data_IF_669928010346
#
_entry.id   IF_669928010346
#
_cell.length_a   1.000
_cell.length_b   1.000
_cell.length_c   1.000
_cell.angle_alpha   90.00
_cell.angle_beta   90.00
_cell.angle_gamma   90.00
#
_symmetry.space_group_name_H-M   'P 1'
#
loop_
_entity.id
_entity.type
_entity.pdbx_description
1 polymer ?
#
# COMPACT_ATOMS: atom_id res chain seq x y z
N UNK A 1 -19.69 -4.00 2.18
CA UNK A 1 -19.20 -4.06 3.43
C UNK A 1 -20.10 -3.05 4.21
N UNK A 2 -20.80 -3.77 4.49
CA UNK A 2 -21.93 -2.43 5.27
C UNK A 2 -22.06 -2.89 6.78
N UNK A 3 -21.97 -4.13 7.59
CA UNK A 3 -22.40 -4.75 8.61
C UNK A 3 -21.26 -5.39 9.59
N UNK A 4 -20.01 -4.35 9.71
CA UNK A 4 -18.96 -4.63 11.37
C UNK A 4 -18.54 -3.23 12.12
N UNK A 5 -19.61 -2.37 12.22
CA UNK A 5 -20.18 -1.76 12.89
C UNK A 5 -20.90 -1.93 13.99
N UNK A 6 -20.84 -2.69 15.09
CA UNK A 6 -22.10 -2.56 16.33
C UNK A 6 -20.81 -3.88 17.27
N UNK A 7 -20.34 -2.85 18.01
CA UNK A 7 -20.15 -3.52 19.79
C UNK A 7 -18.80 -3.53 20.20
N UNK A 8 -18.44 -2.45 20.98
CA UNK A 8 -17.69 -2.39 22.11
C UNK A 8 -16.51 -2.57 22.42
N UNK A 9 -15.77 -2.50 23.74
CA UNK A 9 -15.13 -1.53 24.23
C UNK A 9 -13.97 -1.40 24.42
N UNK A 10 -13.28 -0.34 25.01
CA UNK A 10 -11.55 -0.23 25.01
C UNK A 10 -10.97 -0.69 26.59
N UNK A 11 -10.29 -1.26 27.21
CA UNK A 11 -9.24 -1.43 27.96
C UNK A 11 -7.92 -1.72 27.89
N UNK A 12 -6.62 -1.48 29.12
CA UNK A 12 -5.58 -1.10 28.52
C UNK A 12 -3.89 -1.75 28.79
N UNK A 13 -3.38 -1.18 28.39
CA UNK A 13 -1.67 -2.03 28.27
C UNK A 13 -1.22 -1.96 29.83
N UNK A 14 -0.73 -3.41 30.18
CA UNK A 14 0.65 -3.28 31.37
C UNK A 14 1.89 -3.60 30.37
N UNK A 15 3.45 -2.57 31.38
CA UNK A 15 4.63 -3.07 30.87
C UNK A 15 4.47 -4.50 31.60
N UNK A 16 5.88 -5.22 31.01
CA UNK A 16 7.30 -5.09 30.99
C UNK A 16 7.88 -5.55 32.37
N UNK A 17 8.22 -6.50 32.45
CA UNK A 17 9.48 -7.47 33.35
C UNK A 17 10.81 -8.18 32.64
N UNK A 18 11.78 -7.67 33.10
CA UNK A 18 13.13 -8.59 32.65
C UNK A 18 13.87 -10.19 32.82
N UNK A 19 14.54 -10.38 32.36
CA UNK A 19 15.08 -11.86 32.04
C UNK A 19 16.22 -11.24 33.03
N UNK A 20 16.55 -12.53 33.46
CA UNK A 20 18.14 -12.58 34.39
C UNK A 20 18.68 -14.38 33.95
N UNK A 21 19.42 -14.21 33.65
CA UNK A 21 20.57 -15.48 33.40
C UNK A 21 21.08 -15.69 34.87
N UNK A 22 21.58 -16.86 34.78
CA UNK A 22 22.75 -17.44 35.48
C UNK A 22 23.38 -18.51 34.75
N UNK A 23 25.05 -18.69 35.47
CA UNK A 23 25.99 -18.69 34.97
C UNK A 23 26.48 -20.37 34.96
N UNK A 24 27.80 -21.24 34.53
CA UNK A 24 28.00 -22.15 34.45
C UNK A 24 29.35 -22.47 34.45
N UNK A 25 30.39 -23.00 35.08
CA UNK A 25 31.62 -22.68 34.94
C UNK A 25 32.42 -24.18 34.83
N UNK A 26 33.59 -23.73 33.89
CA UNK A 26 34.89 -24.62 34.14
C UNK A 26 34.74 -26.16 33.71
N UNK A 27 35.97 -26.38 32.75
CA UNK A 27 36.94 -27.42 32.71
C UNK A 27 37.07 -28.50 31.93
N UNK A 28 38.20 -28.29 31.14
CA UNK A 28 39.40 -29.13 30.13
C UNK A 28 40.80 -29.06 31.34
N UNK A 29 41.19 -30.79 30.96
CA UNK A 29 41.99 -30.84 29.82
C UNK A 29 42.64 -32.02 29.44
N UNK A 30 43.35 -32.20 28.29
CA UNK A 30 43.87 -33.20 27.74
C UNK A 30 44.98 -33.98 27.91
N UNK A 31 45.69 -34.79 26.99
CA UNK A 31 45.31 -36.28 26.87
C UNK A 31 46.61 -37.23 27.38
N UNK A 32 46.93 -38.81 27.34
CA UNK A 32 47.93 -39.19 26.76
C UNK A 32 47.10 -41.15 27.12
N UNK A 33 48.46 -41.92 26.13
CA UNK A 33 48.13 -42.85 25.98
C UNK A 33 48.47 -43.69 26.89
N UNK A 34 48.43 -45.75 26.99
CA UNK A 34 48.75 -46.02 25.52
C UNK A 34 48.21 -47.74 25.87
N UNK A 35 48.41 -48.38 25.34
CA UNK A 35 47.59 -49.90 24.98
C UNK A 35 47.93 -51.07 25.40
N UNK A 36 46.51 -52.10 25.61
CA UNK A 36 47.21 -53.35 25.27
C UNK A 36 46.06 -54.35 26.04
N UNK A 37 45.57 -55.41 25.59
CA UNK A 37 44.89 -56.92 25.18
C UNK A 37 44.23 -57.19 26.33
N UNK A 38 42.74 -57.51 26.40
CA UNK A 38 42.19 -59.09 25.99
C UNK A 38 40.55 -59.28 25.92
N UNK A 39 40.33 -59.87 25.26
CA UNK A 39 39.16 -60.08 24.42
C UNK A 39 38.36 -60.87 25.78
N UNK A 40 36.65 -60.85 25.71
CA UNK A 40 36.17 -62.20 25.86
C UNK A 40 35.24 -61.86 24.71
N UNK A 41 34.99 -63.24 24.67
CA UNK A 41 33.76 -63.58 23.42
C UNK A 41 32.31 -62.63 23.52
N UNK A 42 31.68 -62.98 22.31
CA UNK A 42 30.24 -62.21 22.32
C UNK A 42 29.51 -63.63 22.26
N UNK A 43 28.40 -63.05 23.69
CA UNK A 43 26.82 -63.65 23.31
C UNK A 43 26.02 -62.66 24.32
N UNK A 44 25.35 -61.76 23.11
CA UNK A 44 24.16 -61.17 23.36
C UNK A 44 23.46 -60.74 22.13
N UNK A 45 23.09 -60.81 21.32
CA UNK A 45 22.51 -59.97 20.07
C UNK A 45 21.52 -59.15 20.74
N UNK A 46 21.74 -57.80 20.48
CA UNK A 46 21.29 -56.92 20.27
C UNK A 46 19.83 -56.54 20.49
N UNK A 47 18.73 -56.67 21.56
CA UNK A 47 17.51 -56.33 21.24
C UNK A 47 17.32 -54.95 20.24
N UNK A 48 17.45 -54.54 19.30
CA UNK A 48 17.51 -53.23 18.44
C UNK A 48 16.01 -52.84 18.87
N UNK A 49 16.11 -52.05 19.51
CA UNK A 49 14.69 -51.52 20.01
C UNK A 49 14.82 -50.28 18.41
N UNK A 50 13.13 -50.74 17.72
CA UNK A 50 12.87 -50.49 16.40
C UNK A 50 12.91 -49.00 16.65
N UNK A 51 14.35 -47.92 16.21
CA UNK A 51 14.05 -46.78 16.10
C UNK A 51 12.70 -46.50 14.88
N UNK A 52 11.49 -46.34 15.77
CA UNK A 52 10.66 -45.77 14.93
C UNK A 52 10.84 -44.50 14.45
N UNK A 53 11.08 -44.40 12.99
CA UNK A 53 11.29 -43.16 11.99
C UNK A 53 10.03 -42.40 12.51
N UNK A 54 10.13 -41.70 13.23
CA UNK A 54 8.83 -40.62 13.44
C UNK A 54 8.16 -40.17 12.24
N UNK A 55 6.95 -40.66 12.17
CA UNK A 55 6.13 -40.42 11.02
C UNK A 55 6.58 -38.64 10.39
N UNK A 56 6.72 -38.03 9.44
CA UNK A 56 6.54 -36.56 9.34
C UNK A 56 5.40 -35.92 9.74
N UNK A 57 5.58 -35.07 10.82
CA UNK A 57 4.58 -34.23 11.52
C UNK A 57 3.73 -33.84 10.65
N UNK A 58 2.17 -34.46 10.99
CA UNK A 58 1.11 -33.68 9.95
C UNK A 58 1.05 -32.17 10.09
N UNK A 59 1.50 -31.34 8.42
CA UNK A 59 1.68 -30.26 8.77
C UNK A 59 0.20 -29.71 8.37
N UNK A 60 -0.20 -28.75 9.69
CA UNK A 60 -1.75 -28.09 10.37
C UNK A 60 -2.28 -28.08 8.98
N UNK A 61 -1.20 -27.38 8.11
CA UNK A 61 -1.42 -26.20 7.12
C UNK A 61 -0.81 -26.66 5.83
N UNK A 62 -1.04 -27.01 5.30
CA UNK A 62 -0.71 -27.11 3.65
C UNK A 62 0.47 -25.92 3.08
N UNK A 63 1.68 -25.89 3.06
CA UNK A 63 2.49 -25.19 2.56
C UNK A 63 1.92 -24.71 1.53
N UNK A 64 1.35 -25.27 0.73
CA UNK A 64 0.68 -24.06 -0.44
C UNK A 64 -0.47 -23.06 -0.36
N UNK A 65 -1.15 -23.70 0.63
CA UNK A 65 -1.68 -22.80 1.30
C UNK A 65 -1.22 -21.23 2.17
N UNK A 66 -0.17 -21.64 2.78
CA UNK A 66 0.26 -20.68 3.75
C UNK A 66 1.03 -19.66 2.65
N UNK A 67 1.85 -20.52 1.55
CA UNK A 67 2.31 -19.59 0.62
C UNK A 67 1.42 -18.29 -0.08
N UNK A 68 0.03 -19.17 -0.58
CA UNK A 68 -0.88 -18.16 -1.11
C UNK A 68 -1.32 -17.28 -0.73
N UNK A 69 -1.59 -17.48 1.08
CA UNK A 69 -1.99 -16.78 1.89
C UNK A 69 -0.82 -15.71 2.24
N UNK A 70 0.70 -15.69 2.11
CA UNK A 70 1.74 -15.05 1.84
C UNK A 70 1.59 -14.09 0.79
N UNK A 71 1.50 -14.62 0.04
CA UNK A 71 1.16 -13.83 -1.98
C UNK A 71 0.42 -12.86 -1.96
N UNK A 72 -0.88 -12.82 -1.34
CA UNK A 72 -1.98 -12.54 -1.29
C UNK A 72 -2.09 -11.29 -0.51
N UNK A 73 -1.40 -11.64 0.79
CA UNK A 73 -1.36 -10.47 2.07
C UNK A 73 -0.29 -9.20 1.07
N UNK A 74 0.90 -9.93 0.82
CA UNK A 74 2.04 -9.12 0.73
C UNK A 74 1.71 -8.18 -0.49
N UNK A 75 0.87 -8.37 -1.68
CA UNK A 75 0.51 -7.77 -2.74
C UNK A 75 -0.61 -6.75 -2.13
N UNK A 76 -1.42 -6.70 -0.81
CA UNK A 76 -2.07 -5.76 0.04
C UNK A 76 -1.41 -5.03 0.41
N UNK A 77 -0.26 -5.31 1.29
CA UNK A 77 0.60 -4.30 1.60
C UNK A 77 1.35 -3.07 0.78
N UNK A 78 1.90 -4.27 -0.02
CA UNK A 78 2.51 -3.23 -0.94
C UNK A 78 1.02 -2.12 -1.67
N UNK A 79 0.34 -2.39 -1.94
CA UNK A 79 -1.06 -1.54 -2.07
C UNK A 79 -1.58 -0.59 -1.40
N UNK A 80 -1.28 -0.97 0.12
CA UNK A 80 -1.41 -0.19 1.37
C UNK A 80 -0.65 1.14 1.15
N UNK A 81 0.74 0.75 1.10
CA UNK A 81 2.02 1.60 0.93
C UNK A 81 2.03 2.53 -0.50
N UNK A 82 1.38 1.96 -1.47
CA UNK A 82 1.30 2.65 -2.66
C UNK A 82 0.11 3.63 -2.51
N UNK A 83 -0.46 3.56 -2.25
CA UNK A 83 -2.03 4.20 -1.72
C UNK A 83 -1.16 5.53 -0.89
N UNK A 84 -0.75 5.21 0.12
CA UNK A 84 -0.58 6.23 1.11
C UNK A 84 0.57 7.01 0.18
N UNK A 85 1.59 6.94 -0.51
CA UNK A 85 2.58 7.25 -0.78
C UNK A 85 1.95 8.24 -2.11
N UNK A 86 0.65 7.90 -3.05
CA UNK A 86 -0.01 8.69 -4.17
C UNK A 86 -0.37 9.34 -3.52
N UNK A 87 -1.34 9.34 -2.45
CA UNK A 87 -2.33 10.20 -1.85
C UNK A 87 -1.64 11.49 -0.71
N UNK A 88 -0.17 10.94 -0.65
CA UNK A 88 1.00 12.19 -0.40
C UNK A 88 1.15 12.98 -1.43
N UNK A 89 1.68 12.84 -2.31
CA UNK A 89 2.22 13.12 -4.04
C UNK A 89 1.11 14.33 -4.17
N UNK A 90 0.16 13.31 -4.15
CA UNK A 90 -0.90 14.36 -5.16
C UNK A 90 -1.28 15.81 -4.27
N UNK A 91 -1.17 15.52 -2.97
CA UNK A 91 -1.27 16.52 -2.14
C UNK A 91 -0.14 17.82 -2.01
N UNK A 92 0.87 17.12 -2.35
CA UNK A 92 1.93 17.75 -2.62
C UNK A 92 2.60 18.85 -3.99
N UNK A 93 1.51 18.15 -5.11
CA UNK A 93 1.26 18.63 -6.24
C UNK A 93 0.33 19.22 -6.02
N UNK A 94 -1.11 19.53 -5.84
CA UNK A 94 -1.98 20.81 -5.16
C UNK A 94 -1.41 21.81 -4.31
N UNK A 95 -0.74 21.43 -3.77
CA UNK A 95 0.36 22.47 -2.81
C UNK A 95 0.99 23.36 -3.88
N UNK A 96 1.93 22.69 -4.50
CA UNK A 96 2.81 23.12 -5.52
C UNK A 96 1.97 24.18 -6.46
N UNK A 97 0.76 23.79 -7.21
CA UNK A 97 -0.09 24.26 -7.78
C UNK A 97 -0.50 25.81 -7.33
N UNK A 98 -0.81 25.82 -6.16
CA UNK A 98 -1.26 26.62 -5.48
C UNK A 98 0.16 27.92 -5.28
N UNK A 99 0.53 27.36 -5.06
CA UNK A 99 1.89 27.92 -4.20
C UNK A 99 2.90 29.00 -5.38
N UNK A 100 2.49 28.41 -6.58
CA UNK A 100 3.07 28.34 -8.18
C UNK A 100 1.58 29.96 -8.63
N UNK A 101 0.75 29.58 -8.32
CA UNK A 101 -0.57 30.49 -9.08
C UNK A 101 -0.17 32.03 -8.00
N UNK A 102 -0.33 31.59 -6.67
CA UNK A 102 -0.02 33.11 -5.92
C UNK A 102 1.14 33.67 -6.32
N UNK A 103 2.97 33.10 -6.60
CA UNK A 103 3.52 33.80 -6.96
C UNK A 103 3.48 34.44 -7.88
N UNK A 104 2.52 34.15 -9.28
CA UNK A 104 2.61 34.51 -10.34
C UNK A 104 1.84 35.90 -10.02
N UNK A 105 0.46 35.80 -9.47
CA UNK A 105 -0.58 37.06 -9.41
C UNK A 105 0.49 37.85 -8.36
N UNK A 106 1.65 37.43 -7.37
CA UNK A 106 2.49 38.37 -6.71
C UNK A 106 3.12 39.45 -7.68
N UNK A 107 4.09 38.76 -8.65
CA UNK A 107 4.83 39.03 -9.84
C UNK A 107 4.10 40.40 -10.38
N UNK A 108 2.84 39.56 -10.92
CA UNK A 108 2.03 40.65 -11.47
C UNK A 108 1.42 42.04 -10.90
N UNK A 109 0.68 42.00 -9.41
CA UNK A 109 0.77 42.25 -8.55
C UNK A 109 1.78 43.98 -8.68
N UNK A 110 3.33 42.82 -8.35
CA UNK A 110 3.80 43.99 -8.31
C UNK A 110 4.33 44.82 -9.19
N UNK A 111 4.60 44.58 -10.67
CA UNK A 111 4.70 45.47 -11.80
C UNK A 111 3.45 45.95 -12.51
N UNK A 112 2.52 45.66 -11.55
CA UNK A 112 1.18 47.10 -11.59
C UNK A 112 1.47 48.35 -10.60
N UNK A 113 2.18 48.09 -9.11
CA UNK A 113 2.89 49.22 -8.52
C UNK A 113 4.01 49.98 -9.13
N UNK A 114 4.55 49.71 -9.95
CA UNK A 114 5.70 50.47 -10.57
C UNK A 114 5.45 51.78 -11.33
N UNK A 115 5.96 52.75 -10.87
CA UNK A 115 5.86 53.89 -11.18
C UNK A 115 5.49 54.35 -12.85
N UNK A 116 6.64 53.52 -13.57
CA UNK A 116 6.04 53.20 -14.98
C UNK A 116 4.81 53.25 -15.53
N UNK A 117 3.86 52.55 -15.05
CA UNK A 117 2.81 53.05 -14.91
C UNK A 117 1.88 53.99 -14.99
N UNK A 118 2.27 54.78 -14.26
CA UNK A 118 1.57 56.39 -14.22
C UNK A 118 1.99 56.86 -15.15
N UNK A 119 3.54 56.78 -16.01
CA UNK A 119 4.01 57.62 -16.98
C UNK A 119 3.86 57.26 -18.49
N UNK A 120 3.16 55.77 -18.59
CA UNK A 120 2.99 55.39 -19.33
C UNK A 120 1.71 54.56 -19.84
N UNK A 121 0.48 54.92 -20.73
CA UNK A 121 -0.83 54.38 -20.31
C UNK A 121 -0.41 53.14 -21.27
N UNK A 122 -0.05 52.82 -21.88
CA UNK A 122 0.16 51.47 -22.68
C UNK A 122 0.46 50.94 -21.98
N UNK A 123 1.33 51.03 -21.34
CA UNK A 123 2.20 49.97 -20.28
C UNK A 123 1.65 49.51 -18.98
N UNK A 124 0.32 50.73 -18.84
CA UNK A 124 -0.39 50.06 -17.24
C UNK A 124 -1.40 49.41 -18.10
N UNK A 125 -1.79 49.50 -19.61
CA UNK A 125 -3.29 48.61 -19.98
C UNK A 125 -2.35 47.13 -20.40
N UNK A 126 -1.16 46.79 -20.95
CA UNK A 126 -0.46 45.73 -20.92
C UNK A 126 -0.37 44.65 -19.52
N UNK A 127 -0.01 45.69 -18.20
CA UNK A 127 0.39 45.11 -17.41
C UNK A 127 -0.98 45.14 -16.15
N UNK A 128 -2.02 45.42 -16.62
CA UNK A 128 -3.57 45.35 -16.07
C UNK A 128 -4.00 43.83 -17.00
N UNK A 129 -3.66 43.79 -17.90
CA UNK A 129 -4.70 43.17 -18.50
C UNK A 129 -3.06 41.68 -18.19
N UNK A 130 -2.50 41.60 -18.19
CA UNK A 130 -1.38 40.26 -17.44
C UNK A 130 -1.75 40.13 -16.08
N UNK A 131 -1.81 41.07 -14.88
CA UNK A 131 -2.67 40.90 -13.68
C UNK A 131 -3.72 39.92 -13.81
N UNK A 132 -4.65 40.63 -14.60
CA UNK A 132 -5.89 40.24 -14.80
C UNK A 132 -5.83 38.33 -14.81
N UNK A 133 -5.23 38.01 -16.04
CA UNK A 133 -5.21 36.90 -16.50
C UNK A 133 -4.15 36.17 -15.52
N UNK A 134 -3.25 36.35 -14.81
CA UNK A 134 -2.51 35.64 -13.56
C UNK A 134 -3.92 35.14 -12.48
N UNK A 135 -4.62 36.40 -11.87
CA UNK A 135 -5.67 35.84 -11.22
C UNK A 135 -6.85 35.26 -11.67
N UNK A 136 -7.33 35.40 -12.77
CA UNK A 136 -8.15 34.50 -13.83
C UNK A 136 -6.94 32.98 -13.54
N UNK A 137 -5.72 32.69 -13.66
CA UNK A 137 -5.04 31.85 -13.74
C UNK A 137 -5.05 31.08 -12.59
N UNK A 138 -5.07 32.06 -11.13
CA UNK A 138 -5.06 31.15 -9.96
C UNK A 138 -6.57 31.22 -9.38
N UNK A 139 -7.75 31.57 -9.86
CA UNK A 139 -8.91 31.51 -9.30
C UNK A 139 -9.18 30.00 -9.87
N UNK A 140 -9.17 29.61 -11.63
CA UNK A 140 -8.49 28.33 -11.91
C UNK A 140 -8.21 27.10 -10.85
N UNK A 141 -6.87 27.60 -10.58
CA UNK A 141 -6.06 26.33 -10.01
C UNK A 141 -6.61 26.39 -9.03
N UNK A 142 -7.37 27.13 -8.23
CA UNK A 142 -7.94 26.81 -6.65
C UNK A 142 -9.39 25.97 -6.94
N UNK A 143 -9.92 26.18 -8.32
CA UNK A 143 -10.93 25.40 -8.63
C UNK A 143 -10.27 23.72 -8.93
N UNK A 144 -9.29 23.92 -9.66
CA UNK A 144 -8.50 22.86 -9.85
C UNK A 144 -8.47 21.56 -8.50
N UNK A 145 -7.46 22.24 -7.70
CA UNK A 145 -7.10 21.52 -6.48
C UNK A 145 -8.44 21.41 -5.22
N UNK A 146 -9.71 21.85 -5.57
CA UNK A 146 -10.86 22.04 -5.25
C UNK A 146 -10.96 20.69 -5.55
N UNK A 147 -11.34 20.40 -7.17
CA UNK A 147 -11.71 18.78 -7.58
C UNK A 147 -10.89 18.06 -7.02
N UNK A 148 -9.59 18.00 -7.28
CA UNK A 148 -8.71 16.66 -7.00
C UNK A 148 -8.80 16.31 -5.47
N UNK A 149 -9.37 17.49 -4.98
CA UNK A 149 -9.18 16.91 -3.32
C UNK A 149 -10.74 15.96 -3.12
N UNK A 150 -11.70 16.26 -3.64
CA UNK A 150 -12.95 15.69 -3.72
C UNK A 150 -12.30 14.02 -4.74
N UNK A 151 -11.99 14.79 -5.96
CA UNK A 151 -12.19 13.48 -7.01
C UNK A 151 -10.81 12.15 -6.64
N UNK A 152 -9.69 12.50 -6.02
CA UNK A 152 -8.56 11.64 -6.13
C UNK A 152 -7.86 11.80 -4.34
N UNK A 153 -8.18 12.44 -4.01
CA UNK A 153 -7.16 12.54 -2.07
C UNK A 153 -8.35 11.88 -1.30
N UNK A 154 -9.58 12.71 -1.44
CA UNK A 154 -10.54 11.55 -0.29
C UNK A 154 -11.24 10.39 -0.72
N UNK A 155 -11.47 9.72 -1.88
CA UNK A 155 -11.28 8.29 -2.13
C UNK A 155 -9.83 7.36 -2.19
N UNK A 156 -8.61 8.18 -2.23
CA UNK A 156 -7.19 7.69 -1.22
C UNK A 156 -7.46 7.39 -0.10
N UNK A 157 -8.04 8.32 0.65
CA UNK A 157 -8.46 8.27 2.12
C UNK A 157 -9.27 7.31 2.04
N UNK A 158 -9.85 7.01 1.52
CA UNK A 158 -11.48 6.15 1.83
C UNK A 158 -10.81 4.89 2.02
N UNK A 159 -10.05 4.57 0.59
CA UNK A 159 -9.72 3.19 0.30
C UNK A 159 -8.39 3.04 1.17
N UNK A 160 -7.47 3.39 2.05
CA UNK A 160 -6.59 3.31 2.89
C UNK A 160 -7.49 3.30 4.16
N UNK A 161 -8.87 3.72 4.55
CA UNK A 161 -9.19 3.62 6.01
C UNK A 161 -9.79 1.66 6.25
N UNK A 162 -9.35 1.08 5.05
CA UNK A 162 -9.93 -0.47 5.21
C UNK A 162 -8.41 -1.52 5.34
N UNK A 163 -7.10 -0.47 5.22
CA UNK A 163 -6.26 -1.54 5.99
C UNK A 163 -6.47 -2.36 7.15
N UNK A 164 -6.42 -0.84 8.10
CA UNK A 164 -6.51 -1.27 9.73
C UNK A 164 -7.16 -2.40 10.18
N UNK A 165 -8.68 -2.66 9.43
CA UNK A 165 -8.94 -3.62 9.59
C UNK A 165 -8.95 -5.49 8.93
N UNK A 166 -8.42 -5.05 7.47
CA UNK A 166 -7.54 -6.09 7.39
C UNK A 166 -6.98 -6.86 7.97
N UNK A 167 -5.57 -5.64 8.27
CA UNK A 167 -4.43 -6.28 8.96
C UNK A 167 -4.49 -6.83 10.55
N UNK A 168 -5.52 -6.25 10.80
CA UNK A 168 -6.39 -6.82 12.55
C UNK A 168 -7.26 -8.56 12.47
N UNK A 169 -7.75 -8.45 11.23
CA UNK A 169 -7.63 -9.86 10.56
C UNK A 169 -7.01 -10.96 10.79
N UNK A 170 -5.88 -9.96 9.85
CA UNK A 170 -5.11 -11.32 9.44
C UNK A 170 -4.21 -11.22 10.77
N UNK A 171 -3.89 -10.37 11.97
CA UNK A 171 -3.44 -10.38 13.48
C UNK A 171 -4.23 -11.67 13.97
N UNK A 172 -5.41 -11.63 13.75
CA UNK A 172 -6.83 -12.59 14.86
C UNK A 172 -6.31 -13.75 14.31
N UNK A 173 -6.16 -14.37 12.65
CA UNK A 173 -5.71 -15.25 12.22
C UNK A 173 -4.78 -16.58 12.61
N UNK A 174 -3.39 -15.41 12.86
CA UNK A 174 -2.01 -15.63 12.85
C UNK A 174 -2.01 -16.16 14.26
N UNK A 175 -2.42 -15.31 15.23
CA UNK A 175 -3.37 -15.66 16.95
C UNK A 175 -3.75 -17.07 16.88
N UNK A 176 -5.10 -17.24 16.74
CA UNK A 176 -5.51 -18.47 16.05
C UNK A 176 -5.19 -19.74 15.45
N UNK A 177 -3.72 -19.68 14.54
CA UNK A 177 -3.09 -20.46 14.12
C UNK A 177 -2.40 -20.92 15.07
N UNK A 178 -1.35 -19.91 16.19
CA UNK A 178 -0.57 -20.19 17.13
C UNK A 178 -1.46 -21.13 18.11
N UNK A 179 -2.46 -20.60 18.50
CA UNK A 179 -2.98 -21.42 19.57
C UNK A 179 -3.69 -23.04 19.18
N UNK A 180 -3.98 -23.30 17.59
CA UNK A 180 -4.18 -24.64 16.90
C UNK A 180 -2.94 -24.88 17.29
N UNK A 181 -1.31 -24.63 16.84
CA UNK A 181 -0.27 -25.69 16.58
C UNK A 181 -0.08 -25.71 18.27
N UNK A 182 -0.16 -25.17 19.12
CA UNK A 182 -0.08 -25.47 20.55
C UNK A 182 -1.53 -26.65 21.05
N UNK A 183 -2.18 -26.47 20.75
CA UNK A 183 -3.00 -27.44 21.10
C UNK A 183 -3.07 -28.75 20.30
N UNK A 184 -2.85 -28.81 18.79
CA UNK A 184 -2.30 -29.91 18.15
C UNK A 184 -1.20 -30.97 18.49
N UNK A 185 0.24 -29.75 19.41
CA UNK A 185 0.86 -30.68 19.42
C UNK A 185 0.18 -31.06 21.20
N UNK A 186 -0.01 -30.70 22.08
CA UNK A 186 -0.47 -31.28 23.15
C UNK A 186 -1.66 -32.75 22.68
N UNK A 187 -2.39 -33.03 21.40
CA UNK A 187 -2.91 -33.74 21.19
C UNK A 187 -2.07 -34.88 20.60
N UNK A 188 -0.82 -34.71 19.73
CA UNK A 188 -0.12 -35.80 19.58
C UNK A 188 0.93 -36.06 20.51
N UNK A 189 1.03 -35.14 21.43
CA UNK A 189 1.73 -35.57 22.42
C UNK A 189 1.20 -36.82 23.68
N UNK A 190 -0.18 -36.71 23.52
CA UNK A 190 -0.89 -37.89 24.27
C UNK A 190 -1.60 -39.08 23.23
N UNK A 191 -1.54 -39.22 22.20
CA UNK A 191 -1.72 -39.90 20.87
C UNK A 191 -0.35 -40.74 20.61
N UNK A 192 0.53 -40.48 20.98
CA UNK A 192 1.87 -41.07 21.37
C UNK A 192 2.54 -41.96 22.77
N UNK A 193 1.52 -41.44 23.75
CA UNK A 193 0.94 -42.26 24.77
C UNK A 193 0.60 -43.83 24.84
N UNK A 194 0.96 -44.29 25.84
CA UNK A 194 0.48 -45.51 25.92
C UNK A 194 -0.73 -45.63 25.29
N UNK A 195 -2.19 -46.89 25.40
CA UNK A 195 -3.54 -46.80 25.28
C UNK A 195 -3.66 -47.10 27.16
N UNK A 196 -3.62 -46.65 27.84
CA UNK A 196 -4.36 -46.72 29.34
C UNK A 196 -5.40 -46.28 29.26
N UNK A 197 -6.50 -46.27 30.15
CA UNK A 197 -7.53 -45.53 30.40
C UNK A 197 -7.43 -44.18 30.65
N UNK A 198 -6.88 -43.82 31.64
CA UNK A 198 -6.36 -42.14 31.83
C UNK A 198 -5.98 -41.58 30.53
N UNK A 199 -4.88 -41.70 29.82
CA UNK A 199 -4.35 -41.38 28.50
C UNK A 199 -5.30 -40.91 27.34
N UNK A 200 -6.48 -42.36 27.56
CA UNK A 200 -7.34 -42.20 26.85
C UNK A 200 -8.45 -41.33 27.46
N UNK A 201 -8.61 -40.86 28.44
CA UNK A 201 -9.92 -39.45 28.87
C UNK A 201 -9.03 -38.52 28.68
N UNK A 202 -7.23 -38.10 28.79
CA UNK A 202 -6.94 -36.76 28.74
C UNK A 202 -6.43 -36.56 26.84
N UNK A 203 -6.65 -37.75 26.23
CA UNK A 203 -6.26 -37.47 24.58
C UNK A 203 -8.15 -36.84 24.30
N UNK A 204 -8.89 -37.51 24.70
CA UNK A 204 -10.56 -37.02 24.24
C UNK A 204 -10.86 -35.67 25.26
N UNK A 205 -10.69 -35.51 25.99
CA UNK A 205 -10.07 -33.82 26.46
C UNK A 205 -9.39 -33.21 25.41
N UNK A 206 -8.38 -32.97 25.12
CA UNK A 206 -7.65 -32.31 24.18
C UNK A 206 -8.36 -32.81 23.06
N UNK A 207 -8.69 -32.88 22.14
CA UNK A 207 -9.57 -33.28 21.30
C UNK A 207 -10.64 -32.14 21.40
N UNK A 208 -11.42 -32.72 22.62
CA UNK A 208 -12.72 -31.70 22.57
C UNK A 208 -12.17 -30.07 22.69
N UNK A 209 -10.97 -29.72 23.52
CA UNK A 209 -10.31 -28.37 23.54
C UNK A 209 -9.75 -27.98 22.22
N UNK A 210 -9.26 -28.60 21.49
CA UNK A 210 -8.63 -28.71 19.89
C UNK A 210 -9.97 -28.03 19.00
N UNK A 211 -10.76 -29.03 18.78
CA UNK A 211 -12.07 -28.56 17.87
C UNK A 211 -12.51 -27.09 17.62
N UNK A 212 -12.67 -26.38 18.59
CA UNK A 212 -13.33 -25.11 18.14
C UNK A 212 -11.97 -24.30 17.90
N UNK A 213 -11.17 -24.55 18.68
CA UNK A 213 -10.19 -23.85 17.57
C UNK A 213 -9.25 -23.79 16.42
N UNK A 214 -9.67 -25.45 16.23
CA UNK A 214 -9.28 -25.36 14.45
C UNK A 214 -10.83 -24.78 14.02
N UNK A 215 -11.34 -25.00 13.84
CA UNK A 215 -12.80 -25.29 13.34
C UNK A 215 -12.40 -23.23 13.07
N UNK A 216 -12.48 -22.51 14.09
CA UNK A 216 -12.13 -21.23 14.27
C UNK A 216 -10.94 -20.25 12.99
N UNK A 217 -9.53 -21.44 13.30
CA UNK A 217 -8.76 -21.11 12.34
C UNK A 217 -9.34 -21.21 10.78
N UNK A 218 -9.70 -22.00 10.40
CA UNK A 218 -10.22 -22.55 9.58
C UNK A 218 -11.08 -22.01 8.71
N UNK A 219 -12.21 -21.70 9.81
CA UNK A 219 -13.01 -20.21 9.07
C UNK A 219 -12.58 -18.77 8.74
N UNK A 220 -11.64 -18.49 9.75
CA UNK A 220 -10.39 -17.37 9.25
C UNK A 220 -9.30 -17.42 8.47
N UNK A 221 -9.40 -18.66 8.08
CA UNK A 221 -8.29 -18.47 7.12
C UNK A 221 -8.90 -18.75 5.76
N UNK A 222 -10.07 -19.18 5.50
CA UNK A 222 -10.73 -19.82 4.45
C UNK A 222 -11.51 -17.88 4.06
N UNK A 223 -12.40 -17.46 5.02
CA UNK A 223 -12.78 -16.10 4.54
C UNK A 223 -11.48 -15.19 4.32
N UNK A 224 -10.39 -14.98 4.82
CA UNK A 224 -9.06 -14.19 4.30
C UNK A 224 -8.53 -14.28 2.58
N UNK A 225 -8.58 -15.65 2.58
CA UNK A 225 -7.72 -16.65 1.27
C UNK A 225 -9.37 -15.59 0.14
N UNK A 226 -10.48 -15.55 0.67
CA UNK A 226 -11.93 -15.49 -0.24
C UNK A 226 -11.82 -14.06 -0.69
N UNK A 227 -11.47 -12.89 0.55
CA UNK A 227 -11.56 -11.45 0.25
C UNK A 227 -10.35 -10.93 0.06
N UNK A 228 -9.54 -11.06 0.37
CA UNK A 228 -7.89 -10.68 0.07
C UNK A 228 -8.17 -10.20 -1.69
N UNK A 229 -7.95 -11.60 -2.32
CA UNK A 229 -7.78 -11.41 -3.78
C UNK A 229 -8.84 -10.75 -4.25
N UNK A 230 -10.19 -10.93 -4.09
CA UNK A 230 -11.33 -10.08 -4.51
C UNK A 230 -11.30 -8.33 -3.59
N UNK A 231 -10.55 -8.12 -2.79
CA UNK A 231 -10.53 -6.76 -2.26
C UNK A 231 -9.03 -6.09 -3.53
N UNK A 232 -7.79 -6.84 -3.62
CA UNK A 232 -7.10 -6.36 -4.58
C UNK A 232 -7.77 -5.82 -5.87
N UNK A 233 -8.27 -7.21 -6.45
CA UNK A 233 -9.04 -6.92 -7.88
C UNK A 233 -9.95 -5.47 -8.07
N UNK A 234 -10.90 -5.22 -6.83
CA UNK A 234 -11.16 -4.47 -7.28
C UNK A 234 -10.74 -3.04 -7.28
N UNK A 235 -9.55 -2.77 -6.99
CA UNK A 235 -8.86 -1.09 -6.87
C UNK A 235 -8.89 -1.00 -8.31
N UNK A 236 -8.87 -1.62 -9.35
CA UNK A 236 -8.99 -0.72 -10.73
C UNK A 236 -10.06 -0.46 -10.76
N UNK A 237 -11.51 -0.99 -10.33
CA UNK A 237 -12.92 -0.13 -10.84
C UNK A 237 -12.94 1.06 -9.52
N UNK A 238 -12.13 0.80 -8.26
CA UNK A 238 -12.42 1.71 -7.06
C UNK A 238 -12.07 3.13 -8.08
N UNK A 239 -10.33 3.17 -8.24
CA UNK A 239 -9.72 4.25 -8.99
C UNK A 239 -9.33 4.72 -10.29
N UNK A 240 -9.91 4.12 -11.05
CA UNK A 240 -10.24 4.37 -12.19
C UNK A 240 -10.62 5.71 -12.38
N UNK A 241 -12.27 6.02 -12.00
CA UNK A 241 -13.06 7.68 -11.97
C UNK A 241 -12.17 8.73 -11.21
N UNK A 242 -11.18 8.06 -10.20
CA UNK A 242 -10.21 9.32 -9.54
C UNK A 242 -9.41 10.06 -11.10
N UNK A 243 -8.85 8.72 -11.76
CA UNK A 243 -7.87 8.79 -12.51
C UNK A 243 -8.06 9.58 -13.58
N UNK A 244 -9.20 9.43 -13.70
CA UNK A 244 -10.19 9.85 -15.20
C UNK A 244 -10.33 11.21 -14.91
N UNK A 245 -10.82 11.41 -13.72
CA UNK A 245 -11.24 12.98 -13.31
C UNK A 245 -9.73 13.74 -12.62
N UNK A 246 -8.66 13.04 -12.52
CA UNK A 246 -7.17 13.77 -12.68
C UNK A 246 -6.59 14.32 -13.96
N UNK A 247 -7.16 13.43 -15.20
CA UNK A 247 -6.99 14.16 -16.12
C UNK A 247 -7.33 15.03 -16.67
N UNK A 248 -8.80 15.25 -16.60
CA UNK A 248 -9.80 15.98 -16.84
C UNK A 248 -9.51 17.37 -16.15
N UNK A 249 -9.06 17.54 -15.34
CA UNK A 249 -9.18 18.60 -14.21
C UNK A 249 -7.28 18.53 -15.13
N UNK A 250 -6.73 18.32 -14.91
CA UNK A 250 -5.08 18.41 -15.71
C UNK A 250 -5.76 19.13 -17.04
N UNK A 251 -6.09 18.46 -17.72
CA UNK A 251 -6.03 19.11 -19.69
C UNK A 251 -7.46 20.55 -20.03
N UNK A 252 -8.15 20.50 -18.52
CA UNK A 252 -8.88 21.92 -18.41
C UNK A 252 -7.92 22.72 -18.44
N UNK A 253 -6.81 22.88 -17.35
CA UNK A 253 -5.59 24.01 -17.02
C UNK A 253 -4.86 24.51 -17.86
N UNK A 254 -3.94 23.14 -19.00
CA UNK A 254 -3.14 23.47 -19.73
C UNK A 254 -4.12 24.24 -20.97
N UNK A 255 -5.72 23.92 -21.33
CA UNK A 255 -6.57 25.08 -22.38
C UNK A 255 -6.85 26.07 -21.56
N UNK A 256 -6.65 26.71 -20.46
CA UNK A 256 -6.91 27.54 -20.17
C UNK A 256 -5.65 28.41 -19.98
N UNK A 257 -4.50 28.74 -19.83
CA UNK A 257 -3.11 28.83 -19.57
C UNK A 257 -3.21 28.93 -21.39
N UNK A 258 -3.26 28.56 -21.91
CA UNK A 258 -2.47 28.62 -23.00
C UNK A 258 -4.13 29.60 -24.18
N UNK A 259 -4.88 29.40 -23.85
CA UNK A 259 -6.21 30.91 -24.17
C UNK A 259 -5.64 32.18 -23.83
N UNK A 260 -5.20 32.33 -22.50
CA UNK A 260 -5.13 33.46 -21.93
C UNK A 260 -4.20 33.81 -22.82
N UNK A 261 -3.04 33.32 -22.80
CA UNK A 261 -1.33 34.02 -23.19
C UNK A 261 -1.59 34.20 -25.05
N UNK A 262 -3.24 33.66 -25.81
CA UNK A 262 -3.06 33.94 -27.08
C UNK A 262 -4.42 35.46 -27.22
N UNK A 263 -4.47 36.09 -26.20
CA UNK A 263 -5.74 36.93 -25.68
C UNK A 263 -7.23 36.99 -26.07
N UNK A 264 -7.51 35.50 -25.97
CA UNK A 264 -9.07 34.85 -26.70
C UNK A 264 -9.85 35.72 -25.06
N UNK A 265 -10.84 36.26 -25.55
CA UNK A 265 -11.96 36.67 -24.64
C UNK A 265 -12.32 35.45 -24.52
N UNK A 266 -12.76 34.68 -22.91
CA UNK A 266 -13.61 33.32 -22.76
C UNK A 266 -14.99 33.79 -22.03
N UNK A 267 -15.48 34.35 -23.39
CA UNK A 267 -17.28 34.54 -23.34
C UNK A 267 -17.71 33.14 -23.96
N UNK A 268 -17.37 32.12 -22.68
CA UNK A 268 -18.02 31.11 -23.07
C UNK A 268 -17.42 29.82 -22.15
N UNK A 269 -18.29 29.07 -21.73
CA UNK A 269 -18.31 27.15 -21.05
C UNK A 269 -17.46 26.92 -21.84
N UNK A 270 -16.25 26.13 -22.59
CA UNK A 270 -15.86 25.33 -23.15
C UNK A 270 -17.03 23.96 -23.37
N UNK A 271 -17.56 23.87 -24.51
CA UNK A 271 -18.65 22.60 -24.25
C UNK A 271 -18.05 21.35 -23.64
N UNK A 272 -18.80 21.52 -22.38
CA UNK A 272 -18.47 20.23 -21.78
C UNK A 272 -19.54 19.11 -22.31
N UNK A 273 -19.98 18.63 -23.93
CA UNK A 273 -20.80 18.04 -23.97
C UNK A 273 -20.20 17.62 -25.40
N UNK A 274 -18.89 16.74 -24.99
CA UNK A 274 -18.62 15.44 -25.67
C UNK A 274 -17.28 14.51 -25.56
N UNK A 275 -17.54 14.48 -24.08
CA UNK A 275 -16.36 13.99 -23.41
C UNK A 275 -17.16 12.01 -22.60
N UNK A 276 -18.00 11.74 -23.84
CA UNK A 276 -18.67 10.64 -23.54
C UNK A 276 -17.93 9.44 -24.51
N UNK A 277 -17.20 8.88 -24.25
CA UNK A 277 -16.39 7.66 -25.37
C UNK A 277 -14.38 7.50 -25.42
N UNK A 278 -14.44 6.35 -24.80
CA UNK A 278 -13.26 6.20 -24.84
C UNK A 278 -12.66 6.23 -25.81
N UNK A 279 -12.44 6.41 -27.14
CA UNK A 279 -12.14 6.68 -28.42
C UNK A 279 -11.29 8.50 -28.32
N UNK A 280 -11.78 8.92 -27.28
CA UNK A 280 -11.67 10.31 -27.37
C UNK A 280 -10.21 10.77 -26.42
N UNK A 281 -10.75 9.87 -25.21
CA UNK A 281 -9.52 9.94 -24.29
C UNK A 281 -7.65 9.72 -25.11
N UNK A 282 -7.70 8.67 -25.88
CA UNK A 282 -7.01 8.16 -26.93
C UNK A 282 -6.51 9.46 -27.30
N UNK A 283 -7.41 9.89 -28.16
CA UNK A 283 -6.92 10.87 -28.91
C UNK A 283 -6.66 12.58 -28.12
N UNK A 284 -7.13 12.83 -26.83
CA UNK A 284 -6.44 13.60 -26.45
C UNK A 284 -4.93 13.40 -25.59
N UNK A 285 -4.92 11.84 -24.98
CA UNK A 285 -3.28 11.93 -24.75
C UNK A 285 -2.59 11.73 -25.66
N UNK A 286 -3.13 11.30 -27.52
CA UNK A 286 -1.98 11.56 -28.12
C UNK A 286 -1.75 13.00 -28.88
N UNK A 287 -2.65 14.12 -28.69
CA UNK A 287 -2.18 15.69 -28.88
C UNK A 287 -1.47 16.21 -28.07
N UNK A 288 -1.54 15.50 -26.23
CA UNK A 288 -0.90 16.09 -25.44
C UNK A 288 0.63 15.44 -25.82
N UNK A 289 0.31 14.17 -26.62
CA UNK A 289 2.10 13.88 -26.55
C UNK A 289 2.57 14.52 -28.39
N UNK A 290 1.44 14.91 -29.18
CA UNK A 290 2.16 15.61 -30.37
C UNK A 290 2.51 16.77 -30.06
N UNK A 291 2.34 17.80 -28.79
CA UNK A 291 2.72 18.69 -28.19
C UNK A 291 4.50 18.98 -27.72
N UNK A 292 4.22 17.53 -27.54
CA UNK A 292 5.74 16.65 -26.79
C UNK A 292 6.68 17.14 -27.84
N UNK A 293 6.84 17.48 -29.18
CA UNK A 293 7.69 16.91 -29.85
C UNK A 293 7.59 18.37 -30.54
N UNK A 294 7.62 19.70 -30.67
CA UNK A 294 7.20 21.17 -31.09
C UNK A 294 7.80 21.79 -29.76
N UNK A 295 8.50 21.37 -28.77
CA UNK A 295 8.99 22.17 -27.85
C UNK A 295 10.51 21.85 -27.58
N UNK A 296 11.46 22.50 -28.71
CA UNK A 296 12.93 21.94 -28.76
C UNK A 296 13.73 22.80 -27.38
N UNK A 297 14.56 21.95 -26.41
CA UNK A 297 15.11 22.87 -25.79
C UNK A 297 16.12 23.76 -26.20
N UNK A 298 16.27 25.38 -26.25
CA UNK A 298 17.30 25.84 -26.59
C UNK A 298 18.16 25.99 -25.64
N UNK A 299 19.78 25.61 -25.58
CA UNK A 299 20.61 26.18 -24.71
C UNK A 299 20.89 25.52 -22.77
N UNK A 300 22.34 25.34 -23.13
CA UNK A 300 22.14 24.29 -21.89
C UNK A 300 23.10 25.72 -20.87
N UNK A 301 22.89 24.79 -19.42
CA UNK A 301 23.43 24.88 -18.56
C UNK A 301 23.19 24.75 -17.00
N UNK A 302 22.91 23.56 -16.82
CA UNK A 302 23.18 23.12 -15.34
C UNK A 302 22.31 23.86 -14.75
N UNK A 303 21.01 23.94 -14.99
CA UNK A 303 19.74 23.24 -13.81
C UNK A 303 18.55 22.63 -14.70
N UNK A 304 18.44 21.43 -14.00
CA UNK A 304 17.62 20.39 -14.73
C UNK A 304 16.14 20.95 -13.77
N UNK A 305 15.63 21.78 -14.91
CA UNK A 305 13.97 21.86 -14.14
C UNK A 305 13.10 20.73 -14.13
N UNK A 306 12.87 21.05 -12.83
CA UNK A 306 11.55 19.67 -12.32
C UNK A 306 9.94 19.62 -12.68
N UNK A 307 10.18 19.87 -14.37
CA UNK A 307 9.18 20.15 -15.10
C UNK A 307 8.38 18.95 -15.85
N UNK A 308 9.30 17.89 -15.32
CA UNK A 308 8.41 16.55 -15.84
C UNK A 308 7.18 15.70 -14.81
N UNK A 309 6.98 16.26 -14.00
CA UNK A 309 5.92 15.72 -12.88
C UNK A 309 4.45 15.33 -13.30
N UNK A 310 4.26 16.05 -14.40
CA UNK A 310 2.90 15.73 -14.98
C UNK A 310 2.80 14.38 -15.66
N UNK A 311 4.11 14.00 -16.58
CA UNK A 311 4.23 12.98 -17.17
C UNK A 311 4.76 11.86 -16.77
N UNK A 312 5.26 12.17 -15.58
CA UNK A 312 5.75 10.75 -14.24
C UNK A 312 4.15 10.55 -13.94
N UNK A 313 2.95 10.92 -13.88
CA UNK A 313 1.81 9.99 -12.99
C UNK A 313 1.06 9.49 -14.28
N UNK A 314 0.84 10.15 -15.93
CA UNK A 314 0.47 8.86 -16.68
C UNK A 314 1.23 7.83 -16.71
N UNK A 315 2.78 7.68 -17.06
CA UNK A 315 3.85 6.62 -16.62
C UNK A 315 3.58 5.67 -15.29
N UNK A 316 3.26 6.50 -14.05
CA UNK A 316 2.94 5.70 -12.85
C UNK A 316 1.45 4.88 -13.09
N UNK A 317 0.36 5.46 -13.48
CA UNK A 317 -0.62 4.83 -13.90
C UNK A 317 -0.42 3.54 -14.92
N UNK A 318 0.10 4.04 -15.51
CA UNK A 318 0.49 2.85 -16.95
C UNK A 318 1.29 1.85 -16.21
N UNK A 319 2.56 1.79 -15.10
CA UNK A 319 3.09 0.97 -14.61
C UNK A 319 2.61 0.20 -13.27
N UNK A 320 1.47 1.13 -12.71
CA UNK A 320 0.80 0.37 -11.89
C UNK A 320 -0.31 -0.44 -12.19
N UNK A 321 -0.77 -0.02 -13.67
CA UNK A 321 -1.75 -1.36 -14.00
C UNK A 321 -1.39 -2.17 -14.77
N UNK A 322 -0.03 -2.05 -15.23
CA UNK A 322 0.52 -3.22 -15.94
C UNK A 322 1.72 -3.80 -15.21
N UNK A 323 1.93 -3.70 -13.96
CA UNK A 323 2.46 -4.59 -12.57
C UNK A 323 1.54 -5.87 -12.30
N UNK A 324 0.41 -5.65 -13.14
CA UNK A 324 -0.75 -7.06 -12.30
C UNK A 324 -0.07 -8.99 -13.20
#
# INVERSE_FOLDING_TARGET
MKAVLAGYPHCPQSAGGQSLLPPNPSGSPEPGGVAAHTFPSPLSLSSRIPFKIGQPKKQIVPKTVERDFEREYGKLQQLEDQTKKLQKDMKKSTDADLAMSKSAVKISSDLLSNPLCEQEPGFLEMVTAFDTAMKRMDSFNQEKVNQIQKTVIEPLKKFSSVFPSLNMAVKRREQTLQDYKRLQSKVEKYEEKERTGPVLAKLHQAREELRPVKEDFEAKNKQLLEEMPKFYSSRIDYFKPSFESLVRAQVRGCSCLLGTARGESFGGNPPAERLGGDSTWSKVLSRSSASRNSITPVGGHGEQWDGWWEFRWTLAWHKWCSAG
#
